data_IF_828545489749
#
_entry.id   IF_828545489749
#
_cell.length_a   1.000
_cell.length_b   1.000
_cell.length_c   1.000
_cell.angle_alpha   90.00
_cell.angle_beta   90.00
_cell.angle_gamma   90.00
#
_symmetry.space_group_name_H-M   'P 1'
#
loop_
_entity.id
_entity.type
_entity.pdbx_description
1 polymer ?
#
# COMPACT_ATOMS: atom_id res chain seq x y z
N UNK A 1 17.66 -20.86 12.71
CA UNK A 1 16.36 -20.61 12.22
C UNK A 1 16.57 -18.77 11.64
N UNK A 2 17.12 -17.74 12.56
CA UNK A 2 16.87 -16.34 12.37
C UNK A 2 18.16 -16.34 11.06
N UNK A 3 19.14 -16.81 10.87
CA UNK A 3 20.13 -16.50 10.01
C UNK A 3 19.95 -16.44 8.16
N UNK A 4 18.84 -17.45 8.64
CA UNK A 4 17.73 -17.31 6.67
C UNK A 4 17.03 -16.52 6.23
N UNK A 5 16.79 -15.35 7.38
CA UNK A 5 15.99 -14.06 6.96
C UNK A 5 17.01 -13.02 6.98
N UNK A 6 17.94 -13.10 7.60
CA UNK A 6 19.04 -11.58 7.22
C UNK A 6 19.48 -12.32 5.86
N UNK A 7 19.40 -13.52 5.33
CA UNK A 7 20.51 -13.63 3.97
C UNK A 7 19.73 -13.17 2.89
N UNK A 8 18.18 -13.73 3.06
CA UNK A 8 17.13 -12.77 1.73
C UNK A 8 17.77 -12.20 1.81
N UNK A 9 16.87 -11.09 2.55
CA UNK A 9 17.04 -9.70 2.49
C UNK A 9 18.26 -9.24 2.47
N UNK A 10 19.14 -9.34 2.73
CA UNK A 10 20.78 -9.17 2.22
C UNK A 10 20.98 -9.20 0.87
N UNK A 11 20.60 -10.38 0.42
CA UNK A 11 20.89 -11.08 -1.10
C UNK A 11 20.33 -9.82 -1.63
N UNK A 12 18.90 -9.14 -1.00
CA UNK A 12 18.10 -8.54 -2.11
C UNK A 12 18.42 -7.07 -2.08
N UNK A 13 19.19 -6.40 -0.85
CA UNK A 13 19.19 -5.58 -0.62
C UNK A 13 20.86 -5.42 -1.46
N UNK A 14 21.54 -5.89 -1.65
CA UNK A 14 22.93 -6.12 -2.80
C UNK A 14 22.16 -6.78 -4.07
N UNK A 15 21.31 -7.04 -4.26
CA UNK A 15 20.96 -7.23 -5.77
C UNK A 15 20.27 -6.07 -5.95
N UNK A 16 19.24 -5.00 -4.95
CA UNK A 16 19.06 -3.75 -5.37
C UNK A 16 19.82 -2.77 -5.72
N UNK A 17 21.69 -3.01 -4.38
CA UNK A 17 22.31 -1.97 -4.18
C UNK A 17 23.52 -2.80 -5.60
N UNK A 18 23.57 -3.46 -5.94
CA UNK A 18 24.33 -4.13 -7.56
C UNK A 18 23.25 -3.62 -8.41
N UNK A 19 22.11 -3.86 -8.64
CA UNK A 19 21.53 -3.06 -9.82
C UNK A 19 21.53 -1.73 -9.87
N UNK A 20 21.81 -0.96 -9.34
CA UNK A 20 22.10 0.39 -8.76
C UNK A 20 23.12 1.07 -9.82
N UNK A 21 24.39 0.03 -9.72
CA UNK A 21 25.95 -0.35 -10.11
C UNK A 21 26.08 -0.09 -11.50
N UNK A 22 24.76 -1.23 -11.99
CA UNK A 22 24.66 -1.22 -13.16
C UNK A 22 23.82 -0.21 -14.34
N UNK A 23 23.16 0.78 -13.52
CA UNK A 23 22.16 1.79 -13.76
C UNK A 23 22.98 3.17 -13.47
N UNK A 24 24.52 2.72 -14.47
CA UNK A 24 25.25 4.50 -14.32
C UNK A 24 24.71 5.54 -15.22
N UNK A 25 24.10 6.97 -13.98
CA UNK A 25 24.06 7.53 -14.82
C UNK A 25 23.12 8.67 -13.94
N UNK A 26 22.47 8.17 -13.03
CA UNK A 26 22.21 9.34 -12.08
C UNK A 26 23.13 9.76 -11.08
N UNK A 27 23.59 11.71 -11.04
CA UNK A 27 23.94 12.02 -10.77
C UNK A 27 23.27 12.70 -9.04
N UNK A 28 22.50 11.93 -8.92
CA UNK A 28 21.64 11.80 -7.70
C UNK A 28 21.67 11.28 -6.37
N UNK A 29 22.05 11.42 -5.58
CA UNK A 29 21.78 9.90 -4.46
C UNK A 29 20.38 9.55 -3.88
N UNK A 30 19.71 9.11 -4.72
CA UNK A 30 18.00 8.68 -4.45
C UNK A 30 18.58 7.48 -3.91
N UNK A 31 19.11 7.55 -2.65
CA UNK A 31 18.97 6.00 -1.51
C UNK A 31 17.82 5.07 -1.46
N UNK A 32 18.70 3.71 -1.27
CA UNK A 32 17.53 2.55 -1.08
C UNK A 32 17.20 3.14 0.34
N UNK A 33 16.03 3.20 0.92
CA UNK A 33 15.44 3.72 2.01
C UNK A 33 15.10 2.02 2.47
N UNK A 34 15.74 0.97 3.51
CA UNK A 34 15.24 0.06 4.27
C UNK A 34 14.02 1.17 5.48
N UNK A 35 12.82 1.02 5.21
CA UNK A 35 12.06 1.42 5.87
C UNK A 35 11.07 0.32 6.86
N UNK A 36 10.62 0.47 7.90
CA UNK A 36 9.57 -0.29 8.23
C UNK A 36 8.25 0.10 8.09
N UNK A 37 7.74 -0.29 7.10
CA UNK A 37 5.93 0.51 6.92
C UNK A 37 5.26 -0.39 7.86
N UNK A 38 4.16 0.33 8.25
CA UNK A 38 3.10 0.69 9.40
C UNK A 38 2.11 0.49 8.80
N UNK A 39 0.98 -0.06 8.53
CA UNK A 39 -0.25 -0.74 7.39
C UNK A 39 -1.57 -1.07 8.46
N UNK A 40 -2.39 -0.32 8.13
CA UNK A 40 -3.78 -0.95 8.74
C UNK A 40 -4.50 -1.10 7.25
N UNK A 41 -5.65 -2.23 7.32
CA UNK A 41 -6.39 -1.96 5.89
C UNK A 41 -7.88 -2.04 6.87
N UNK A 42 -8.98 -0.81 5.85
CA UNK A 42 -10.18 -0.64 5.99
C UNK A 42 -10.41 -2.02 5.91
N UNK A 43 -11.67 -2.19 6.49
CA UNK A 43 -13.15 -2.86 5.99
C UNK A 43 -13.20 -2.17 4.28
N UNK A 44 -13.00 -2.79 3.41
CA UNK A 44 -14.35 -3.15 2.27
C UNK A 44 -15.48 -1.65 2.16
N UNK A 45 -15.56 -0.62 1.70
CA UNK A 45 -16.47 0.12 1.70
C UNK A 45 -16.99 0.10 0.02
N UNK A 46 -18.44 0.67 0.55
CA UNK A 46 -19.34 0.24 -0.90
C UNK A 46 -19.09 1.61 -1.28
N UNK A 47 -19.29 1.63 -2.55
CA UNK A 47 -19.02 3.21 -3.23
C UNK A 47 -19.60 4.05 -2.54
N UNK A 48 -20.92 3.77 -2.43
CA UNK A 48 -21.82 4.92 -1.67
C UNK A 48 -21.55 5.47 -0.58
N UNK A 49 -20.36 5.07 -0.11
CA UNK A 49 -20.07 5.86 0.95
C UNK A 49 -18.88 6.43 1.34
N UNK A 50 -17.68 6.69 -0.33
CA UNK A 50 -16.94 6.95 -0.80
C UNK A 50 -16.77 8.47 -0.70
N UNK A 51 -17.87 9.34 -1.31
CA UNK A 51 -17.80 10.63 -1.11
C UNK A 51 -17.86 11.37 0.17
N UNK A 52 -18.52 10.50 1.35
CA UNK A 52 -18.62 11.34 2.72
C UNK A 52 -17.33 10.65 3.07
N UNK A 53 -16.81 9.54 2.72
CA UNK A 53 -15.36 9.25 3.46
C UNK A 53 -14.32 10.49 3.15
N UNK A 54 -14.83 10.80 1.39
CA UNK A 54 -13.55 11.84 1.13
C UNK A 54 -13.67 13.18 1.43
N UNK A 55 -14.98 13.53 1.75
CA UNK A 55 -15.35 15.15 2.48
C UNK A 55 -14.70 15.09 4.13
N UNK A 56 -15.06 13.58 4.70
CA UNK A 56 -14.44 13.34 6.26
C UNK A 56 -12.60 13.52 6.26
N UNK A 57 -11.94 13.17 5.12
CA UNK A 57 -10.57 12.75 5.00
C UNK A 57 -9.99 13.95 4.35
N UNK A 58 -10.67 15.05 3.57
CA UNK A 58 -10.20 16.03 3.51
C UNK A 58 -10.35 17.34 4.45
N UNK A 59 -11.33 17.23 5.19
CA UNK A 59 -11.25 17.90 6.48
C UNK A 59 -10.14 17.29 7.22
N UNK A 60 -9.87 16.15 7.79
CA UNK A 60 -9.30 15.44 9.07
C UNK A 60 -7.54 15.97 8.27
N UNK A 61 -7.30 15.71 6.99
CA UNK A 61 -5.99 15.52 6.53
C UNK A 61 -5.46 17.02 6.11
N UNK A 62 -6.48 17.99 5.72
CA UNK A 62 -6.28 19.60 5.61
C UNK A 62 -5.52 19.82 4.20
N UNK A 63 -4.79 18.78 3.63
CA UNK A 63 -4.05 18.67 2.59
C UNK A 63 -5.43 18.36 1.03
N UNK A 64 -4.15 18.63 0.03
CA UNK A 64 -5.25 17.93 -1.17
C UNK A 64 -5.29 17.12 -1.55
N UNK A 65 -6.19 16.50 -1.88
CA UNK A 65 -6.36 15.00 -2.66
C UNK A 65 -5.60 14.87 -3.93
N UNK A 66 -4.40 13.78 -3.77
CA UNK A 66 -3.77 13.59 -5.17
C UNK A 66 -4.55 12.25 -5.56
N UNK A 67 -4.73 12.27 -7.05
CA UNK A 67 -5.22 10.96 -7.85
C UNK A 67 -4.80 9.64 -7.48
N UNK A 68 -4.93 9.20 -7.95
CA UNK A 68 -3.99 7.26 -8.01
C UNK A 68 -4.45 6.59 -9.03
N UNK A 69 -3.35 6.18 -9.94
CA UNK A 69 -3.35 5.11 -11.01
C UNK A 69 -1.79 4.83 -10.95
N UNK A 70 -1.87 3.40 -10.30
CA UNK A 70 -0.78 2.81 -10.32
C UNK A 70 -1.10 1.44 -10.87
N UNK A 71 -0.12 1.05 -11.94
CA UNK A 71 0.03 -0.24 -12.66
C UNK A 71 0.86 -0.90 -11.82
N UNK A 72 0.63 -1.89 -10.45
CA UNK A 72 1.11 -2.86 -10.35
C UNK A 72 1.63 -3.98 -10.77
N UNK A 73 2.72 -4.39 -11.16
CA UNK A 73 3.60 -5.68 -11.43
C UNK A 73 4.25 -6.60 -10.62
N UNK A 74 3.39 -7.61 -10.10
CA UNK A 74 3.73 -8.77 -9.40
C UNK A 74 5.04 -9.76 -10.13
N UNK A 75 6.26 -9.65 -9.30
CA UNK A 75 6.87 -10.91 -9.55
C UNK A 75 7.78 -11.38 -8.36
N UNK A 76 7.81 -13.10 -8.97
CA UNK A 76 8.31 -14.30 -7.80
C UNK A 76 9.66 -14.39 -8.43
N UNK A 77 10.44 -14.95 -7.37
CA UNK A 77 11.38 -15.86 -7.89
C UNK A 77 11.87 -16.85 -8.14
N UNK A 78 12.37 -16.88 -9.24
CA UNK A 78 12.52 -18.65 -9.88
C UNK A 78 13.27 -19.61 -8.69
N UNK A 79 13.34 -20.67 -8.92
CA UNK A 79 13.73 -22.09 -8.30
C UNK A 79 15.41 -21.57 -8.32
N UNK A 80 15.72 -20.82 -9.44
CA UNK A 80 16.94 -21.04 -9.57
C UNK A 80 17.53 -19.83 -8.69
N UNK A 81 16.98 -18.57 -7.94
CA UNK A 81 18.05 -17.86 -6.80
C UNK A 81 17.50 -18.18 -5.97
N UNK A 82 17.37 -19.37 -5.48
CA UNK A 82 17.90 -19.48 -3.77
C UNK A 82 16.15 -21.01 -3.63
N UNK A 83 16.32 -21.69 -2.42
CA UNK A 83 15.29 -22.20 -1.84
C UNK A 83 13.92 -21.71 -0.95
N UNK A 84 14.70 -19.97 -1.10
CA UNK A 84 13.61 -19.28 -0.15
C UNK A 84 12.77 -18.16 -1.56
N UNK A 85 11.37 -18.50 -1.75
CA UNK A 85 10.64 -17.62 -2.78
C UNK A 85 10.73 -16.14 -2.02
N UNK A 86 11.32 -15.13 -3.36
CA UNK A 86 11.08 -13.62 -2.67
C UNK A 86 9.99 -12.96 -3.86
N UNK A 87 9.18 -11.95 -3.40
CA UNK A 87 8.01 -11.29 -4.32
C UNK A 87 8.98 -9.54 -4.42
N UNK A 88 8.73 -9.68 -5.37
CA UNK A 88 9.29 -8.01 -6.27
C UNK A 88 7.98 -7.51 -6.75
N UNK A 89 7.69 -6.19 -6.20
CA UNK A 89 6.63 -5.10 -7.08
C UNK A 89 7.09 -4.01 -7.89
N UNK A 90 7.03 -4.33 -8.77
CA UNK A 90 7.21 -2.69 -10.20
C UNK A 90 5.61 -1.96 -9.81
N UNK A 91 5.88 -0.80 -9.43
CA UNK A 91 5.04 0.39 -9.82
C UNK A 91 5.30 1.41 -10.51
N UNK A 92 4.38 1.63 -11.42
CA UNK A 92 4.45 2.61 -12.61
C UNK A 92 3.48 3.53 -12.15
N UNK A 93 3.45 4.59 -12.04
CA UNK A 93 3.06 5.66 -11.84
C UNK A 93 2.51 6.18 -13.11
N UNK A 94 0.55 6.42 -13.46
CA UNK A 94 0.05 6.61 -14.81
C UNK A 94 -0.39 8.31 -14.82
N UNK A 95 -0.51 8.27 -13.43
CA UNK A 95 -1.11 10.03 -12.81
C UNK A 95 -0.17 10.71 -13.57
N UNK A 96 1.40 10.56 -13.86
CA UNK A 96 2.37 11.59 -14.03
C UNK A 96 2.81 11.71 -15.34
N UNK A 97 3.10 12.60 -15.85
CA UNK A 97 2.97 12.70 -17.15
C UNK A 97 3.66 11.81 -18.04
N UNK A 98 5.22 12.24 -17.55
CA UNK A 98 5.88 10.79 -17.45
C UNK A 98 5.62 9.67 -16.85
N UNK A 99 5.49 8.29 -17.41
CA UNK A 99 5.36 7.31 -16.28
C UNK A 99 6.40 7.27 -15.39
N UNK A 100 6.37 7.28 -13.78
CA UNK A 100 7.65 7.04 -13.15
C UNK A 100 7.49 5.31 -12.45
N UNK A 101 8.80 4.95 -12.66
CA UNK A 101 8.60 3.63 -11.51
C UNK A 101 9.40 3.53 -10.68
N UNK A 102 8.83 2.48 -9.53
CA UNK A 102 9.08 2.57 -8.24
C UNK A 102 9.07 0.95 -8.07
N UNK A 103 11.03 -0.19 -7.80
CA UNK A 103 11.04 -1.16 -7.08
C UNK A 103 10.72 -1.12 -5.74
N UNK A 104 9.98 -2.29 -5.19
CA UNK A 104 9.12 -2.04 -3.83
C UNK A 104 9.69 -3.56 -3.72
N UNK A 105 10.51 -3.81 -2.69
CA UNK A 105 10.25 -5.36 -1.96
C UNK A 105 9.89 -5.23 -0.39
N UNK A 106 9.15 -5.98 -0.40
CA UNK A 106 8.16 -6.41 0.70
C UNK A 106 8.22 -7.68 1.62
N UNK A 107 8.90 -7.22 2.68
CA UNK A 107 9.42 -8.53 3.51
C UNK A 107 8.20 -8.77 4.57
N UNK A 108 8.40 -9.87 5.41
CA UNK A 108 7.43 -10.61 6.40
C UNK A 108 7.28 -9.91 7.28
N UNK A 109 6.03 -9.76 7.89
CA UNK A 109 5.64 -9.21 9.29
C UNK A 109 5.81 -9.28 10.04
N UNK A 110 6.41 -8.50 10.78
CA UNK A 110 7.12 -8.49 12.43
C UNK A 110 5.94 -9.50 12.89
N UNK A 111 6.76 -10.36 13.89
CA UNK A 111 6.11 -12.02 14.45
C UNK A 111 6.74 -11.21 16.15
N UNK A 112 6.13 -12.31 16.86
CA UNK A 112 6.52 -12.57 18.67
C UNK A 112 5.29 -12.09 19.36
N UNK A 113 5.64 -12.02 20.39
CA UNK A 113 3.93 -11.40 21.25
C UNK A 113 4.04 -9.94 21.10
N UNK A 114 5.27 -8.86 21.06
CA UNK A 114 5.27 -7.39 20.74
C UNK A 114 4.36 -7.43 19.36
N UNK A 115 4.14 -8.35 18.48
CA UNK A 115 3.69 -8.11 17.34
C UNK A 115 1.98 -8.69 17.68
N UNK A 116 2.07 -9.29 18.57
CA UNK A 116 0.62 -9.59 18.72
C UNK A 116 -0.22 -8.57 19.58
N UNK A 117 0.61 -7.57 20.13
CA UNK A 117 0.35 -6.61 21.30
C UNK A 117 -0.53 -5.43 19.99
N UNK A 118 0.31 -5.22 19.03
CA UNK A 118 0.08 -3.83 18.00
C UNK A 118 -1.13 -4.15 17.28
N UNK A 119 -2.48 -3.39 17.39
CA UNK A 119 -2.83 -3.27 16.38
C UNK A 119 -3.03 -3.03 14.77
N UNK A 120 -1.90 -2.75 14.30
CA UNK A 120 -1.17 -2.68 13.44
C UNK A 120 -0.62 -3.40 12.74
N UNK A 121 -0.30 -3.63 11.12
CA UNK A 121 0.75 -4.57 11.09
C UNK A 121 2.15 -3.51 10.22
N UNK A 122 3.25 -4.39 11.25
CA UNK A 122 4.70 -3.91 10.87
C UNK A 122 5.71 -4.82 10.34
N UNK A 123 5.95 -4.36 9.24
CA UNK A 123 6.87 -5.52 7.88
C UNK A 123 8.30 -4.29 7.85
N UNK A 124 8.91 -4.95 6.88
CA UNK A 124 10.10 -4.47 6.66
C UNK A 124 9.92 -4.09 5.55
N UNK A 125 10.02 -3.07 4.33
CA UNK A 125 9.83 -2.57 3.08
C UNK A 125 11.29 -1.89 2.64
N UNK A 126 11.09 -2.35 1.07
CA UNK A 126 12.70 -1.60 0.46
C UNK A 126 11.84 -1.21 -0.71
N UNK A 127 12.05 0.25 -0.92
CA UNK A 127 11.45 0.94 -1.84
C UNK A 127 13.02 2.00 -2.88
N UNK A 128 12.70 1.92 -4.12
CA UNK A 128 13.58 2.59 -4.93
C UNK A 128 13.04 3.27 -6.33
N UNK A 129 13.27 4.39 -6.63
CA UNK A 129 12.98 4.51 -8.26
C UNK A 129 14.32 3.86 -9.05
N UNK A 130 13.10 3.46 -10.20
CA UNK A 130 13.91 2.91 -11.43
C UNK A 130 13.60 3.74 -12.91
N UNK A 131 14.16 3.15 -13.78
CA UNK A 131 13.91 3.26 -14.75
C UNK A 131 12.82 1.88 -15.68
N UNK A 132 12.02 2.51 -16.79
CA UNK A 132 11.63 1.37 -17.51
C UNK A 132 11.60 0.02 -17.62
N UNK A 133 13.06 -0.03 -18.12
CA UNK A 133 13.91 -1.33 -18.20
C UNK A 133 13.59 -2.22 -16.53
N UNK A 134 13.53 -1.95 -15.83
CA UNK A 134 13.09 -2.62 -14.80
C UNK A 134 12.72 -4.10 -14.90
N UNK A 135 11.33 -4.54 -15.41
CA UNK A 135 11.07 -5.24 -15.86
C UNK A 135 11.70 -6.35 -16.34
N UNK A 136 12.86 -6.11 -17.62
CA UNK A 136 13.72 -6.94 -18.16
C UNK A 136 14.80 -7.53 -17.24
N UNK A 137 15.23 -6.17 -16.87
CA UNK A 137 16.27 -6.58 -15.65
C UNK A 137 15.81 -7.71 -14.94
N UNK A 138 14.32 -7.66 -13.98
CA UNK A 138 14.02 -8.69 -13.21
C UNK A 138 13.86 -9.86 -14.05
N UNK A 139 13.79 -9.91 -15.40
CA UNK A 139 13.93 -11.24 -16.15
C UNK A 139 14.78 -11.83 -16.03
N UNK A 140 15.86 -11.29 -16.13
CA UNK A 140 17.46 -11.32 -16.67
C UNK A 140 18.01 -11.88 -15.28
N UNK A 141 17.38 -11.35 -14.19
CA UNK A 141 17.80 -12.36 -12.51
C UNK A 141 16.82 -13.69 -12.81
N UNK A 142 16.16 -13.88 -13.30
CA UNK A 142 15.22 -14.89 -13.18
C UNK A 142 14.18 -15.23 -12.11
N UNK A 143 13.69 -13.53 -11.97
CA UNK A 143 12.48 -13.92 -11.55
C UNK A 143 11.42 -13.92 -13.12
N UNK A 144 9.79 -13.88 -12.34
CA UNK A 144 9.24 -14.17 -13.40
C UNK A 144 7.71 -13.63 -12.95
N UNK A 145 6.86 -12.89 -13.86
CA UNK A 145 5.40 -12.55 -13.49
C UNK A 145 4.61 -13.20 -12.87
N UNK A 146 4.50 -12.91 -11.99
CA UNK A 146 2.88 -13.85 -10.99
C UNK A 146 1.92 -13.50 -11.58
N UNK A 147 1.62 -11.91 -11.53
CA UNK A 147 0.31 -11.17 -11.83
C UNK A 147 0.23 -10.04 -11.78
N UNK A 148 -0.74 -9.03 -12.48
CA UNK A 148 -0.50 -7.91 -12.48
C UNK A 148 -1.75 -7.60 -12.50
N UNK A 149 -2.11 -5.86 -11.33
CA UNK A 149 -3.19 -5.06 -11.17
C UNK A 149 -2.66 -3.55 -11.59
N UNK A 150 -3.94 -3.32 -11.69
CA UNK A 150 -4.32 -1.81 -11.40
C UNK A 150 -5.09 -1.21 -10.82
N UNK A 151 -4.04 -0.12 -9.71
CA UNK A 151 -4.64 0.90 -8.59
C UNK A 151 -5.34 2.00 -9.02
N UNK A 152 -6.79 2.25 -8.73
CA UNK A 152 -7.28 3.22 -9.07
C UNK A 152 -7.97 3.72 -8.31
N UNK A 153 -7.77 5.15 -7.93
CA UNK A 153 -8.39 5.89 -6.69
C UNK A 153 -7.99 7.42 -6.42
N UNK A 154 -7.41 7.51 -5.05
CA UNK A 154 -7.07 8.60 -5.07
C UNK A 154 -6.09 8.28 -3.38
N UNK A 155 -5.34 9.44 -3.05
CA UNK A 155 -4.57 9.35 -2.10
C UNK A 155 -4.37 10.98 -1.22
N UNK A 156 -4.12 10.80 0.03
CA UNK A 156 -3.83 11.97 1.05
C UNK A 156 -2.58 11.83 1.53
N UNK A 157 -1.57 12.73 1.47
CA UNK A 157 -0.49 12.69 2.01
C UNK A 157 -0.07 13.74 3.05
N UNK A 158 -0.09 13.56 4.32
CA UNK A 158 -0.11 14.13 5.40
C UNK A 158 0.56 14.32 6.45
N UNK A 159 1.19 15.21 7.01
CA UNK A 159 2.00 14.59 8.63
C UNK A 159 1.36 15.45 9.97
N UNK A 160 1.21 14.51 10.55
CA UNK A 160 0.78 14.49 11.89
C UNK A 160 0.96 13.45 12.98
N UNK A 161 1.95 13.93 13.61
CA UNK A 161 2.97 12.88 14.56
C UNK A 161 3.71 11.99 13.40
N UNK A 162 3.82 11.75 12.52
CA UNK A 162 4.33 10.84 11.55
C UNK A 162 3.81 11.43 9.75
N UNK A 163 4.53 11.14 8.91
CA UNK A 163 3.94 10.96 7.60
C UNK A 163 3.03 9.78 7.39
N UNK A 164 1.41 10.20 7.35
CA UNK A 164 0.76 9.50 6.88
C UNK A 164 -0.10 9.80 5.97
N UNK A 165 -0.30 8.23 5.02
CA UNK A 165 -0.75 7.90 4.03
C UNK A 165 -2.13 7.64 3.60
N UNK A 166 -2.79 7.92 3.59
CA UNK A 166 -4.72 7.23 3.58
C UNK A 166 -4.52 7.41 2.02
N UNK A 167 -5.06 6.03 1.64
CA UNK A 167 -5.14 5.81 0.16
C UNK A 167 -6.80 5.09 -0.17
N UNK A 168 -7.74 5.72 -0.79
CA UNK A 168 -8.46 4.73 -0.91
C UNK A 168 -8.70 4.35 -2.49
N UNK A 169 -8.71 3.15 -2.67
CA UNK A 169 -8.53 2.80 -4.16
C UNK A 169 -9.51 1.46 -4.64
N UNK A 170 -9.92 1.32 -5.46
CA UNK A 170 -10.38 0.07 -6.03
C UNK A 170 -8.65 -0.72 -7.05
N UNK A 171 -9.39 -2.27 -6.83
CA UNK A 171 -8.15 -3.51 -7.31
C UNK A 171 -8.78 -3.75 -8.60
N UNK A 172 -8.04 -3.62 -9.73
CA UNK A 172 -8.85 -3.60 -11.19
C UNK A 172 -7.79 -5.20 -11.18
N UNK A 173 -8.29 -5.90 -12.08
CA UNK A 173 -7.37 -7.01 -13.08
C UNK A 173 -7.29 -6.25 -14.31
N UNK A 174 -6.12 -7.16 -15.00
CA UNK A 174 -5.74 -6.62 -16.38
C UNK A 174 -6.60 -7.98 -17.09
N UNK A 175 -6.78 -7.44 -18.54
CA UNK A 175 -7.68 -8.94 -19.25
C UNK A 175 -6.65 -9.18 -19.78
N UNK A 176 -5.73 -8.56 -20.25
CA UNK A 176 -4.77 -8.35 -21.37
C UNK A 176 -3.53 -7.90 -20.52
N UNK A 177 -2.05 -8.55 -20.44
CA UNK A 177 -1.22 -8.38 -20.40
C UNK A 177 -1.25 -6.89 -20.87
N UNK A 178 -0.67 -5.72 -19.17
CA UNK A 178 -0.58 -4.31 -19.49
C UNK A 178 -1.07 -3.65 -20.30
N UNK A 179 -2.23 -4.10 -20.62
CA UNK A 179 -3.55 -3.35 -21.32
C UNK A 179 -4.05 -2.68 -19.75
N UNK A 180 -3.85 -1.40 -19.37
CA UNK A 180 -4.12 -0.45 -18.44
C UNK A 180 -5.79 0.16 -18.83
N UNK A 181 -5.95 -0.36 -20.22
CA UNK A 181 -7.19 0.54 -20.09
C UNK A 181 -8.19 -0.41 -20.30
N UNK A 182 -7.93 -1.37 -20.36
CA UNK A 182 -9.29 -2.76 -20.31
C UNK A 182 -8.97 -3.66 -19.05
N UNK A 183 -8.29 -2.85 -18.21
CA UNK A 183 -8.70 -3.25 -16.11
C UNK A 183 -10.24 -3.10 -16.11
N UNK A 184 -10.28 -4.44 -15.58
CA UNK A 184 -11.68 -4.68 -14.80
C UNK A 184 -12.12 -4.31 -13.55
N UNK A 185 -12.74 -4.55 -12.60
CA UNK A 185 -12.38 -3.86 -11.10
C UNK A 185 -12.34 -5.81 -10.38
N UNK A 186 -11.88 -6.20 -9.83
CA UNK A 186 -11.59 -7.47 -8.80
C UNK A 186 -13.38 -7.07 -8.19
N UNK A 187 -13.25 -6.83 -7.67
CA UNK A 187 -14.54 -6.12 -6.68
C UNK A 187 -15.64 -4.97 -6.98
N UNK A 188 -16.33 -5.14 -7.85
CA UNK A 188 -16.92 -3.72 -8.48
C UNK A 188 -18.10 -3.10 -7.41
N UNK A 189 -17.51 -2.07 -7.02
CA UNK A 189 -18.39 -1.47 -6.33
C UNK A 189 -18.53 -1.29 -4.54
N UNK A 190 -17.06 -1.84 -4.94
CA UNK A 190 -15.96 -2.13 -3.43
C UNK A 190 -14.60 -1.28 -3.28
N UNK A 191 -13.98 -0.21 -2.36
CA UNK A 191 -12.88 0.42 -2.62
C UNK A 191 -12.59 0.04 -1.52
N UNK A 192 -10.78 -0.28 -1.35
CA UNK A 192 -9.60 -0.53 -0.17
C UNK A 192 -9.25 0.27 0.45
N UNK A 193 -9.77 0.27 1.76
CA UNK A 193 -9.12 2.03 2.59
C UNK A 193 -7.66 1.38 2.92
N UNK A 194 -6.56 2.07 2.42
CA UNK A 194 -5.32 1.88 3.40
C UNK A 194 -4.78 3.08 4.19
N UNK A 195 -4.50 2.61 4.95
CA UNK A 195 -3.31 3.79 5.92
C UNK A 195 -2.05 3.37 6.33
N UNK A 196 -1.10 3.85 5.74
CA UNK A 196 0.50 3.66 6.15
C UNK A 196 1.33 4.90 6.04
N UNK A 197 2.40 4.22 6.60
CA UNK A 197 3.36 5.56 7.50
C UNK A 197 4.86 4.50 7.50
N UNK A 198 5.46 5.39 7.28
CA UNK A 198 6.90 4.70 6.82
C UNK A 198 7.53 5.12 8.41
N UNK A 199 8.44 4.36 8.53
CA UNK A 199 9.08 4.32 10.42
C UNK A 199 10.74 3.61 10.21
N UNK A 200 11.29 3.67 11.30
CA UNK A 200 12.38 3.38 11.10
C UNK A 200 12.65 2.11 12.42
N UNK A 201 13.28 1.74 12.61
CA UNK A 201 13.29 0.73 13.88
C UNK A 201 13.22 1.94 15.52
N UNK A 202 13.70 2.67 15.43
CA UNK A 202 14.14 3.40 16.26
C UNK A 202 12.81 3.83 17.04
N UNK A 203 11.37 4.81 15.83
CA UNK A 203 10.44 5.33 15.84
C UNK A 203 9.52 4.58 16.02
N UNK A 204 9.21 3.24 15.28
CA UNK A 204 8.00 2.70 14.71
C UNK A 204 7.25 2.43 16.02
N UNK A 205 7.24 2.90 17.48
CA UNK A 205 6.01 3.21 18.47
C UNK A 205 5.15 3.95 18.68
N UNK A 206 6.20 5.64 18.26
CA UNK A 206 5.42 6.57 18.02
C UNK A 206 4.92 6.80 16.85
N UNK A 207 4.70 5.94 15.69
CA UNK A 207 4.35 5.77 14.39
C UNK A 207 3.34 5.41 14.62
N UNK A 208 3.25 4.20 15.52
CA UNK A 208 1.90 3.01 15.57
C UNK A 208 1.21 4.06 16.33
N UNK A 209 1.85 4.77 17.37
CA UNK A 209 0.63 5.40 18.18
C UNK A 209 -0.44 6.59 17.27
N UNK A 210 0.44 7.49 16.50
CA UNK A 210 0.25 8.62 15.54
C UNK A 210 -0.89 8.46 14.70
N UNK A 211 -0.19 6.93 13.87
CA UNK A 211 -1.21 6.15 13.41
C UNK A 211 -3.11 5.75 13.72
N UNK A 212 -2.34 4.78 14.96
CA UNK A 212 -3.42 4.05 15.82
C UNK A 212 -4.74 5.48 15.96
N UNK A 213 -4.13 6.38 16.46
CA UNK A 213 -5.00 7.82 16.89
C UNK A 213 -5.33 8.04 15.92
N UNK A 214 -5.25 8.29 14.31
CA UNK A 214 -5.88 8.91 13.42
C UNK A 214 -6.27 8.19 12.90
N UNK A 215 -6.44 6.65 12.59
CA UNK A 215 -7.33 5.78 12.56
C UNK A 215 -8.87 5.62 13.38
N UNK A 216 -8.79 6.11 14.44
CA UNK A 216 -9.95 6.39 15.21
C UNK A 216 -10.71 7.21 15.00
N UNK A 217 -10.17 8.52 14.30
CA UNK A 217 -10.93 9.30 13.15
C UNK A 217 -12.17 8.93 12.60
N UNK A 218 -11.47 8.15 12.24
CA UNK A 218 -12.23 7.15 10.78
C UNK A 218 -13.37 6.17 11.46
N UNK A 219 -13.34 5.63 12.20
CA UNK A 219 -13.96 4.63 13.03
C UNK A 219 -15.78 4.78 13.05
N UNK A 220 -16.12 6.39 12.44
CA UNK A 220 -17.87 7.09 12.70
C UNK A 220 -18.11 6.26 11.35
N UNK A 221 -17.40 5.79 10.09
CA UNK A 221 -17.66 6.17 8.59
C UNK A 221 -16.71 4.61 8.48
N UNK A 222 -15.33 3.88 8.68
CA UNK A 222 -14.76 2.64 8.64
C UNK A 222 -14.02 2.28 10.02
N UNK A 223 -14.23 0.93 9.89
CA UNK A 223 -13.54 -0.06 10.54
C UNK A 223 -11.94 -0.58 10.20
N UNK A 224 -11.05 0.28 10.93
CA UNK A 224 -10.08 -0.33 10.22
C UNK A 224 -9.19 -1.59 11.17
N UNK A 225 -8.89 -2.42 10.30
CA UNK A 225 -8.61 -3.82 11.15
C UNK A 225 -6.83 -3.64 10.73
N UNK A 226 -6.07 -4.82 11.89
CA UNK A 226 -4.45 -5.10 10.67
C UNK A 226 -4.88 -6.41 9.77
N UNK A 227 -3.95 -6.14 9.17
CA UNK A 227 -4.48 -6.71 7.49
C UNK A 227 -3.71 -8.21 7.62
N UNK A 228 -4.46 -9.37 7.53
CA UNK A 228 -4.72 -10.32 7.37
C UNK A 228 -5.22 -11.43 8.72
N UNK A 229 -6.05 -10.60 9.68
CA UNK A 229 -6.80 -10.85 10.69
C UNK A 229 -8.44 -10.77 10.02
N UNK A 230 -8.62 -11.89 9.56
CA UNK A 230 -9.90 -11.56 8.96
C UNK A 230 -11.15 -11.34 10.28
N UNK A 231 -11.58 -9.99 10.25
CA UNK A 231 -12.47 -9.22 10.88
C UNK A 231 -13.87 -9.37 9.84
N UNK A 232 -14.61 -10.25 10.07
CA UNK A 232 -16.19 -10.34 9.00
C UNK A 232 -16.75 -8.22 8.94
N UNK A 233 -17.62 -8.80 7.64
CA UNK A 233 -18.31 -7.50 7.48
C UNK A 233 -18.70 -6.68 9.18
N UNK A 234 -18.74 -5.90 9.70
CA UNK A 234 -19.27 -5.57 10.46
C UNK A 234 -20.46 -5.26 10.67
N UNK A 235 -21.73 -5.11 11.19
CA UNK A 235 -23.33 -4.74 10.71
C UNK A 235 -22.94 -3.04 10.73
N UNK A 236 -22.35 -3.07 11.99
CA UNK A 236 -22.04 -1.50 12.59
C UNK A 236 -21.86 -0.38 11.26
N UNK A 237 -21.09 -0.43 10.72
CA UNK A 237 -20.84 0.83 9.47
C UNK A 237 -22.22 0.72 8.08
N UNK A 238 -22.79 -0.48 8.25
CA UNK A 238 -24.05 -0.13 7.36
C UNK A 238 -24.96 0.59 8.02
N UNK A 239 -24.92 -0.32 9.59
CA UNK A 239 -26.47 0.75 10.35
C UNK A 239 -26.20 2.27 10.54
N UNK A 240 -24.68 3.01 10.49
CA UNK A 240 -24.42 4.10 10.79
C UNK A 240 -24.37 5.13 9.65
N UNK A 241 -24.35 4.79 8.45
CA UNK A 241 -24.53 5.32 7.44
C UNK A 241 -25.80 5.31 6.99
N UNK A 242 -26.92 3.71 7.27
CA UNK A 242 -28.38 4.26 7.06
C UNK A 242 -28.60 5.45 7.51
N UNK A 243 -28.16 5.75 9.51
CA UNK A 243 -28.84 6.89 9.76
C UNK A 243 -28.60 8.23 9.40
N UNK A 244 -27.55 8.04 8.87
CA UNK A 244 -26.81 9.48 8.37
C UNK A 244 -27.84 9.71 6.91
N UNK A 245 -28.28 8.73 6.38
CA UNK A 245 -29.18 8.93 4.97
C UNK A 245 -30.96 8.86 5.10
N UNK A 246 -30.93 8.63 6.89
CA UNK A 246 -32.23 9.01 7.16
C UNK A 246 -33.01 9.99 7.76
N UNK A 247 -32.13 11.20 7.74
CA UNK A 247 -32.25 12.44 8.24
C UNK A 247 -32.86 13.49 7.64
N UNK A 248 -32.94 13.48 6.24
CA UNK A 248 -33.31 14.11 5.47
C UNK A 248 -34.65 14.54 5.27
N UNK A 249 -35.60 14.08 6.24
CA UNK A 249 -37.46 13.92 6.16
C UNK A 249 -37.94 14.97 6.95
N UNK A 250 -37.85 15.83 7.16
CA UNK A 250 -38.77 16.55 7.92
C UNK A 250 -38.39 17.97 7.71
N UNK A 251 -39.26 19.12 6.98
CA UNK A 251 -40.02 20.13 7.29
C UNK A 251 -40.13 21.30 6.17
N UNK A 252 -41.81 20.71 5.81
CA UNK A 252 -42.44 21.77 5.31
C UNK A 252 -43.60 22.13 6.08
N UNK A 253 -44.18 22.37 6.38
CA UNK A 253 -45.90 23.36 7.23
C UNK A 253 -46.70 22.49 5.97
#
# INVERSE_FOLDING_TARGET
MLINIIGVNFCIMVMLGMCLRFVENLENEELIFKVQQIEFVGLPIFHVHVEALEILLQGLCGVHKERLRIHEICLKSGPNLGAVASEVRLLCDLEQPEPTWTVRHIGGAMRGAGADQISVLVRTMVESKVSKNVLRLFYALGYKLDHELLRVGFAFHFQRGAQITVTVSSVNKMLKLHATDEAVPVTPGIQVVEVTAPASAENYTEVVAAVSSFCEYLAPLLHLSKPGISTGVVPTAAAAAASLMSDGGGTTL
#
